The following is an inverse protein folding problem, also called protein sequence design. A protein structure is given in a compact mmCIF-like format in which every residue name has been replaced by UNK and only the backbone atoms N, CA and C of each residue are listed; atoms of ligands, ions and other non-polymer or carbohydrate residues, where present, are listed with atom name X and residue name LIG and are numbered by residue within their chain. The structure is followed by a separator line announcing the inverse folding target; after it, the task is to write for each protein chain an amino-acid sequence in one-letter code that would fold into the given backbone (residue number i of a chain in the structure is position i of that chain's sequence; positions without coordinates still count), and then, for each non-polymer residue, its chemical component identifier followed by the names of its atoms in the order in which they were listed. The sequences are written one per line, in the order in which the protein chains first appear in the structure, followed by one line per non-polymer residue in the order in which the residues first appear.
data_IF_780540137942
#
_entry.id   IF_780540137942
#
_cell.length_a   1.000
_cell.length_b   1.000
_cell.length_c   1.000
_cell.angle_alpha   90.00
_cell.angle_beta   90.00
_cell.angle_gamma   90.00
#
_symmetry.space_group_name_H-M   'P 1'
#
loop_
_entity.id
_entity.type
_entity.pdbx_description
1 polymer ?
#
# COMPACT_ATOMS: atom_id res chain seq x y z
N UNK A 1 -20.80 10.59 11.89
CA UNK A 1 -21.09 9.18 12.66
C UNK A 1 -19.79 9.09 13.91
N UNK A 2 -20.17 9.00 14.74
CA UNK A 2 -19.22 8.96 16.08
C UNK A 2 -18.41 7.77 16.16
N UNK A 3 -16.77 8.46 16.54
CA UNK A 3 -16.05 7.17 16.44
C UNK A 3 -16.82 6.09 17.44
N UNK A 4 -17.54 6.17 18.66
CA UNK A 4 -17.84 5.52 19.66
C UNK A 4 -18.58 4.06 18.56
N UNK A 5 -19.31 4.36 16.98
CA UNK A 5 -19.72 3.20 16.69
C UNK A 5 -19.20 2.42 15.98
N UNK A 6 -17.68 2.73 15.37
CA UNK A 6 -16.51 2.29 15.04
C UNK A 6 -15.89 1.03 15.64
N UNK A 7 -15.84 1.42 16.96
CA UNK A 7 -15.44 0.68 17.82
C UNK A 7 -16.32 -0.21 18.41
N UNK A 8 -17.45 -0.29 18.39
CA UNK A 8 -18.48 -0.75 18.62
C UNK A 8 -18.38 -2.30 17.69
N UNK A 9 -18.56 -2.09 16.55
CA UNK A 9 -18.17 -2.85 14.95
C UNK A 9 -17.25 -3.57 15.16
N UNK A 10 -16.08 -2.92 15.31
CA UNK A 10 -14.72 -4.16 15.56
C UNK A 10 -14.78 -4.49 16.72
N UNK A 11 -15.68 -4.19 17.96
CA UNK A 11 -15.50 -4.63 19.37
C UNK A 11 -16.42 -6.09 18.95
N UNK A 12 -16.82 -6.75 17.80
CA UNK A 12 -17.71 -8.06 17.52
C UNK A 12 -16.22 -8.93 17.39
N UNK A 13 -16.01 -9.59 18.02
CA UNK A 13 -14.58 -10.65 17.83
C UNK A 13 -15.38 -11.70 16.72
N UNK A 14 -14.81 -11.50 15.48
CA UNK A 14 -15.06 -12.36 14.70
C UNK A 14 -14.69 -11.72 13.20
N UNK A 15 -14.82 -12.38 12.14
CA UNK A 15 -14.42 -12.55 10.75
C UNK A 15 -14.98 -10.88 10.02
N UNK A 16 -16.38 -11.14 10.60
CA UNK A 16 -17.14 -9.52 10.24
C UNK A 16 -16.51 -8.17 10.75
N UNK A 17 -16.16 -8.36 11.76
CA UNK A 17 -15.21 -7.30 12.41
C UNK A 17 -13.99 -6.59 11.32
N UNK A 18 -13.14 -7.93 10.96
CA UNK A 18 -12.46 -7.74 10.16
C UNK A 18 -12.14 -7.13 8.68
N UNK A 19 -13.48 -7.67 7.97
CA UNK A 19 -14.48 -7.18 7.31
C UNK A 19 -14.91 -5.56 7.01
N UNK A 20 -15.06 -5.45 8.54
CA UNK A 20 -16.16 -3.93 8.50
C UNK A 20 -15.03 -2.90 8.86
N UNK A 21 -13.56 -3.49 9.16
CA UNK A 21 -12.27 -2.32 8.51
C UNK A 21 -11.92 -2.27 7.48
N UNK A 22 -12.58 -3.07 6.61
CA UNK A 22 -12.19 -2.52 4.99
C UNK A 22 -13.37 -1.58 4.57
N UNK A 23 -14.61 -1.95 5.03
CA UNK A 23 -15.65 -0.58 4.64
C UNK A 23 -15.14 0.55 5.50
N UNK A 24 -14.99 0.56 6.70
CA UNK A 24 -14.30 1.92 7.28
C UNK A 24 -13.67 2.50 6.20
N UNK A 25 -12.71 2.00 6.03
CA UNK A 25 -11.30 2.27 5.08
C UNK A 25 -12.01 3.22 3.69
N UNK A 26 -13.03 2.49 3.21
CA UNK A 26 -13.57 2.93 2.14
C UNK A 26 -14.87 4.04 1.96
N UNK A 27 -15.18 3.90 2.60
CA UNK A 27 -16.41 4.67 3.85
C UNK A 27 -16.88 6.36 4.23
N UNK A 28 -15.37 5.63 4.75
CA UNK A 28 -15.05 6.87 5.89
C UNK A 28 -13.92 6.94 6.40
N UNK A 29 -13.08 6.88 5.10
CA UNK A 29 -11.75 7.41 5.69
C UNK A 29 -11.32 8.66 6.54
N UNK A 30 -11.69 9.89 6.88
CA UNK A 30 -11.60 10.60 7.61
C UNK A 30 -11.73 10.53 8.94
N UNK A 31 -12.66 9.90 9.21
CA UNK A 31 -13.07 9.27 10.55
C UNK A 31 -11.42 8.30 11.05
N UNK A 32 -11.59 7.39 9.96
CA UNK A 32 -10.32 6.17 10.05
C UNK A 32 -9.20 6.87 10.54
N UNK A 33 -8.82 7.89 9.37
CA UNK A 33 -7.58 8.47 9.91
C UNK A 33 -7.38 9.10 10.88
N UNK A 34 -8.61 9.67 11.54
CA UNK A 34 -9.03 10.74 12.79
C UNK A 34 -8.42 9.58 14.26
N UNK A 35 -8.97 8.42 14.12
CA UNK A 35 -9.09 7.28 14.75
C UNK A 35 -7.57 6.42 15.08
N UNK A 36 -6.40 6.84 14.05
CA UNK A 36 -5.27 6.75 13.79
C UNK A 36 -4.21 7.26 14.25
N UNK A 37 -4.61 9.03 14.12
CA UNK A 37 -4.21 10.16 14.63
C UNK A 37 -4.32 10.21 16.00
N UNK A 38 -5.74 9.84 16.69
CA UNK A 38 -6.28 9.70 18.45
C UNK A 38 -5.46 8.51 19.14
N UNK A 39 -4.75 7.82 18.10
CA UNK A 39 -4.53 6.45 19.24
C UNK A 39 -5.11 5.61 19.52
N UNK A 40 -7.03 5.75 18.80
CA UNK A 40 -7.96 4.73 19.45
C UNK A 40 -8.03 3.68 18.61
N UNK A 41 -8.26 2.74 19.21
CA UNK A 41 -7.93 1.53 18.96
C UNK A 41 -7.37 0.62 18.09
N UNK A 42 -5.83 1.34 17.83
CA UNK A 42 -4.86 0.98 17.20
C UNK A 42 -4.32 -0.40 16.99
N UNK A 43 -4.95 -1.18 18.00
CA UNK A 43 -4.18 -2.75 17.86
C UNK A 43 -5.42 -3.40 17.20
N UNK A 44 -6.47 -3.41 17.66
CA UNK A 44 -7.52 -3.53 16.88
C UNK A 44 -7.52 -3.62 15.07
N UNK A 45 -7.22 -2.50 15.17
CA UNK A 45 -7.49 -1.74 13.16
C UNK A 45 -6.11 -2.36 12.67
N UNK A 46 -5.32 -2.20 13.26
CA UNK A 46 -3.80 -3.30 12.85
C UNK A 46 -4.46 -4.95 12.94
N UNK A 47 -5.18 -5.64 13.72
CA UNK A 47 -4.84 -6.56 13.66
C UNK A 47 -5.85 -6.95 12.54
N UNK A 48 -7.00 -6.44 12.39
CA UNK A 48 -8.14 -6.48 11.59
C UNK A 48 -7.27 -6.41 9.73
N UNK A 49 -6.39 -5.02 9.85
CA UNK A 49 -6.20 -4.99 9.05
C UNK A 49 -4.99 -5.94 8.47
N UNK A 50 -4.12 -6.53 9.03
CA UNK A 50 -3.49 -7.71 8.55
C UNK A 50 -4.04 -8.55 8.43
N UNK A 51 -5.06 -9.42 9.32
CA UNK A 51 -5.78 -10.34 8.84
C UNK A 51 -6.32 -10.62 7.47
N UNK A 52 -6.82 -9.33 7.25
CA UNK A 52 -8.09 -8.76 5.93
C UNK A 52 -6.64 -8.82 4.22
N UNK A 53 -5.95 -8.42 4.85
CA UNK A 53 -4.76 -8.37 3.68
C UNK A 53 -3.97 -9.25 3.02
N UNK A 54 -3.33 -10.18 4.29
CA UNK A 54 -2.80 -11.67 4.17
C UNK A 54 -3.72 -12.44 3.66
N UNK A 55 -5.37 -12.56 3.53
CA UNK A 55 -5.97 -13.33 3.32
C UNK A 55 -6.52 -12.87 1.88
N UNK A 56 -6.61 -11.83 2.03
CA UNK A 56 -6.64 -10.63 0.34
C UNK A 56 -6.04 -10.90 -0.60
N UNK A 57 -4.56 -11.25 -0.47
CA UNK A 57 -3.24 -11.28 -0.91
C UNK A 57 -2.79 -12.71 -1.11
N UNK A 58 -3.69 -14.09 -0.43
CA UNK A 58 -2.94 -14.91 -0.23
C UNK A 58 -4.17 -15.19 -1.20
N UNK A 59 -5.32 -15.24 -1.47
CA UNK A 59 -6.56 -15.54 -2.70
C UNK A 59 -5.88 -14.88 -3.43
N UNK A 60 -5.80 -13.55 -3.94
CA UNK A 60 -5.27 -13.01 -5.18
C UNK A 60 -3.46 -13.72 -5.64
N UNK A 61 -2.97 -14.04 -4.98
CA UNK A 61 -1.70 -14.83 -5.15
C UNK A 61 -1.79 -16.35 -5.46
N UNK A 62 -2.94 -16.84 -5.05
CA UNK A 62 -3.57 -18.33 -5.39
C UNK A 62 -3.74 -18.33 -6.69
N UNK A 63 -4.71 -17.38 -7.46
CA UNK A 63 -5.42 -17.53 -8.60
C UNK A 63 -3.95 -17.09 -9.77
N UNK A 64 -2.69 -16.06 -9.51
CA UNK A 64 -1.58 -16.49 -9.95
C UNK A 64 -0.86 -17.30 -10.34
N UNK A 65 -1.15 -18.08 -8.95
CA UNK A 65 0.18 -19.23 -8.99
C UNK A 65 -0.85 -20.97 -9.92
N UNK A 66 -2.15 -20.50 -10.01
CA UNK A 66 -2.74 -21.51 -10.55
C UNK A 66 -2.44 -21.82 -11.73
N UNK A 67 -1.82 -21.61 -12.67
CA UNK A 67 -1.38 -21.62 -13.96
C UNK A 67 -0.58 -22.93 -14.01
N UNK A 68 0.16 -23.74 -13.07
CA UNK A 68 1.27 -24.86 -12.84
C UNK A 68 1.02 -25.86 -12.22
N UNK A 69 0.70 -25.96 -11.45
CA UNK A 69 0.86 -26.83 -10.17
C UNK A 69 0.45 -26.27 -8.46
N UNK A 70 -0.38 -27.55 -7.68
CA UNK A 70 -0.63 -26.83 -6.77
C UNK A 70 0.28 -26.39 -5.55
N UNK A 71 1.67 -27.16 -5.95
CA UNK A 71 2.54 -26.47 -5.04
C UNK A 71 3.24 -24.95 -5.78
N UNK A 72 3.00 -24.70 -6.82
CA UNK A 72 2.83 -23.14 -7.33
C UNK A 72 2.22 -22.14 -6.78
N UNK A 73 0.56 -22.75 -6.20
CA UNK A 73 -0.44 -22.38 -6.37
C UNK A 73 -0.26 -21.61 -4.66
N UNK A 74 0.33 -22.69 -3.94
CA UNK A 74 0.70 -22.39 -2.25
C UNK A 74 1.70 -21.49 -2.61
N UNK A 75 3.00 -21.87 -2.97
CA UNK A 75 3.83 -20.97 -2.94
C UNK A 75 3.53 -19.28 -3.49
N UNK A 76 3.36 -19.03 -4.62
CA UNK A 76 2.62 -17.61 -4.76
C UNK A 76 1.62 -16.99 -3.87
N UNK A 77 0.92 -17.67 -3.21
CA UNK A 77 -0.67 -17.75 -2.05
C UNK A 77 0.60 -17.02 -0.94
N UNK A 78 1.60 -17.63 -0.44
CA UNK A 78 2.59 -16.97 0.41
C UNK A 78 3.29 -16.00 0.20
N UNK A 79 3.95 -16.07 -0.83
CA UNK A 79 4.68 -15.36 -1.11
C UNK A 79 4.32 -13.36 -1.34
N UNK A 80 3.11 -13.52 -1.90
CA UNK A 80 2.40 -12.60 -1.97
C UNK A 80 2.18 -11.80 -0.79
N UNK A 81 1.49 -12.21 0.18
CA UNK A 81 1.82 -11.55 1.67
C UNK A 81 3.03 -10.89 2.01
N UNK A 82 3.86 -11.87 2.13
CA UNK A 82 5.44 -12.24 2.21
C UNK A 82 5.75 -10.59 1.54
N UNK A 83 5.94 -10.72 0.02
CA UNK A 83 6.07 -9.31 -0.24
C UNK A 83 5.92 -8.07 0.12
N UNK A 84 4.70 -7.95 0.30
CA UNK A 84 3.93 -6.67 0.88
C UNK A 84 4.64 -6.22 2.58
N UNK A 85 4.48 -7.45 3.36
CA UNK A 85 4.41 -7.26 4.87
C UNK A 85 6.52 -7.17 4.87
N UNK A 86 7.19 -7.45 4.16
CA UNK A 86 8.43 -7.42 4.35
C UNK A 86 8.96 -6.12 3.92
N UNK A 87 8.42 -5.61 2.61
CA UNK A 87 8.31 -4.33 1.91
C UNK A 87 7.89 -2.92 3.16
N UNK A 88 6.70 -3.50 3.43
CA UNK A 88 6.28 -2.80 4.84
C UNK A 88 7.22 -2.20 5.98
N UNK A 89 7.88 -3.57 6.43
CA UNK A 89 8.89 -3.64 7.23
C UNK A 89 10.29 -2.79 7.14
N UNK A 90 10.49 -3.04 5.48
CA UNK A 90 11.92 -1.76 5.45
C UNK A 90 11.03 -1.01 5.34
N UNK A 91 10.29 -0.67 5.00
CA UNK A 91 9.49 1.35 4.70
C UNK A 91 9.54 1.84 6.03
N UNK A 92 8.99 1.12 6.97
CA UNK A 92 8.40 1.69 8.34
C UNK A 92 9.87 2.44 9.11
N UNK A 93 11.05 2.16 8.95
CA UNK A 93 12.08 3.00 9.86
C UNK A 93 12.17 4.51 9.52
N UNK A 94 12.35 4.40 7.93
CA UNK A 94 12.72 5.61 7.40
C UNK A 94 11.35 6.40 7.26
N UNK A 95 10.36 5.65 6.95
CA UNK A 95 9.36 7.02 7.47
C UNK A 95 9.12 7.82 8.68
N UNK A 96 9.18 6.81 9.46
CA UNK A 96 9.45 6.83 11.60
C UNK A 96 10.37 8.09 11.52
N UNK A 97 11.69 8.24 11.33
CA UNK A 97 12.81 8.66 11.28
C UNK A 97 11.96 10.25 10.50
N UNK A 98 11.62 9.66 9.17
CA UNK A 98 11.26 11.22 8.01
C UNK A 98 10.46 12.35 9.09
N UNK A 99 9.40 11.59 9.67
CA UNK A 99 8.47 11.95 10.62
C UNK A 99 9.11 12.65 11.73
N UNK A 100 10.11 11.90 12.51
CA UNK A 100 10.55 12.74 13.22
C UNK A 100 11.22 13.98 13.07
N UNK A 101 11.86 13.58 11.87
CA UNK A 101 13.02 14.81 11.31
C UNK A 101 11.85 16.54 11.20
N UNK A 102 11.29 15.90 10.72
CA UNK A 102 9.70 16.73 10.19
C UNK A 102 8.71 17.25 11.60
N UNK A 103 9.39 17.62 12.60
CA UNK A 103 8.45 17.40 14.31
C UNK A 103 7.45 16.58 14.25
N UNK A 104 6.91 15.52 13.44
CA UNK A 104 5.40 15.34 13.91
C UNK A 104 5.72 13.98 15.25
N UNK A 105 4.50 14.06 15.63
CA UNK A 105 4.21 13.67 16.65
C UNK A 105 3.44 12.25 17.11
N UNK A 106 4.06 11.71 15.76
CA UNK A 106 3.30 10.41 14.94
C UNK A 106 4.10 8.91 15.82
N UNK A 107 3.60 8.59 16.63
CA UNK A 107 4.30 7.11 16.88
C UNK A 107 4.73 6.07 16.00
N UNK A 108 5.40 5.19 16.16
CA UNK A 108 6.21 4.11 15.47
C UNK A 108 4.30 3.27 15.00
N UNK A 109 3.51 3.04 15.79
CA UNK A 109 2.74 1.91 15.81
C UNK A 109 1.68 2.61 15.12
N UNK A 110 1.46 4.13 14.96
CA UNK A 110 0.66 4.87 13.97
C UNK A 110 0.93 5.22 12.42
N UNK A 111 2.67 5.10 12.36
CA UNK A 111 2.91 4.83 11.34
C UNK A 111 3.17 3.45 10.72
N UNK A 112 3.03 2.67 11.42
CA UNK A 112 2.34 1.37 11.06
C UNK A 112 1.35 0.89 10.53
N UNK A 113 0.32 1.47 11.50
CA UNK A 113 -0.91 1.04 11.16
C UNK A 113 -1.43 2.23 9.39
N UNK A 114 -0.67 3.31 9.56
CA UNK A 114 -0.58 4.00 8.48
C UNK A 114 -0.85 3.70 7.33
N UNK A 115 0.82 2.63 7.01
CA UNK A 115 1.17 2.26 5.84
C UNK A 115 1.04 0.99 5.60
N UNK A 116 0.09 -0.18 6.52
CA UNK A 116 -0.78 -1.10 6.81
C UNK A 116 -2.13 -0.58 6.04
N UNK A 117 -2.58 0.41 6.10
CA UNK A 117 -4.02 1.06 5.45
C UNK A 117 -3.91 0.80 4.25
N UNK A 118 -2.70 1.45 3.65
CA UNK A 118 -2.41 1.64 2.22
C UNK A 118 -2.16 -0.27 1.30
N UNK A 119 -1.33 -0.84 2.64
CA UNK A 119 -1.58 -2.21 1.99
C UNK A 119 -3.15 -2.57 1.72
N UNK A 120 -4.17 -2.55 2.87
CA UNK A 120 -5.05 -2.85 2.77
C UNK A 120 -6.01 -3.01 1.64
N UNK A 121 -6.10 -1.35 1.16
CA UNK A 121 -6.46 -0.85 -0.01
C UNK A 121 -6.50 -1.57 -0.86
N UNK A 122 -4.38 -1.90 -0.87
CA UNK A 122 -4.21 -2.55 -2.50
C UNK A 122 -4.99 -3.71 -2.47
N UNK A 123 -4.52 -4.21 -1.54
CA UNK A 123 -4.99 -6.29 -1.27
C UNK A 123 -6.55 -6.39 -1.67
N UNK A 124 -7.78 -4.97 -0.91
CA UNK A 124 -8.81 -5.20 -0.96
C UNK A 124 -8.91 -5.14 -3.02
N UNK A 125 -8.26 -4.40 -3.60
CA UNK A 125 -8.46 -3.86 -5.17
C UNK A 125 -7.71 -4.95 -5.77
N UNK A 126 -7.35 -5.29 -5.12
CA UNK A 126 -6.25 -7.00 -6.20
C UNK A 126 -7.39 -7.71 -5.76
N UNK A 127 -7.93 -8.28 -4.39
CA UNK A 127 -8.96 -8.97 -4.84
C UNK A 127 -10.10 -8.86 -5.67
N UNK A 128 -10.69 -7.48 -6.05
CA UNK A 128 -10.91 -7.18 -6.80
C UNK A 128 -11.24 -7.56 -8.46
N UNK A 129 -9.65 -7.41 -8.52
CA UNK A 129 -9.34 -8.06 -9.84
C UNK A 129 -8.87 -9.40 -10.04
N UNK A 130 -9.25 -10.18 -8.90
CA UNK A 130 -9.05 -11.62 -8.76
C UNK A 130 -9.95 -11.92 -10.37
N UNK A 131 -11.18 -12.09 -10.32
CA UNK A 131 -11.80 -12.64 -11.43
C UNK A 131 -11.64 -12.46 -13.05
N UNK A 132 -10.94 -11.21 -12.98
CA UNK A 132 -10.34 -10.64 -14.30
C UNK A 132 -9.20 -11.12 -14.94
N UNK A 133 -8.16 -11.47 -13.57
CA UNK A 133 -7.32 -12.14 -14.13
C UNK A 133 -7.47 -13.91 -14.20
N UNK A 134 -8.68 -14.25 -13.33
CA UNK A 134 -9.17 -15.69 -13.74
C UNK A 134 -9.95 -16.08 -14.75
N UNK A 135 -10.59 -14.96 -15.54
CA UNK A 135 -10.91 -15.04 -16.45
C UNK A 135 -10.17 -15.43 -17.78
N UNK A 136 -8.72 -14.18 -17.58
CA UNK A 136 -7.21 -13.87 -18.70
C UNK A 136 -6.76 -15.66 -18.91
N UNK A 137 -6.73 -16.35 -17.51
CA UNK A 137 -5.78 -17.35 -16.72
C UNK A 137 -6.73 -18.12 -18.27
N UNK A 138 -7.81 -18.40 -17.92
CA UNK A 138 -8.48 -19.48 -18.40
C UNK A 138 -8.92 -19.73 -19.97
N UNK A 139 -8.47 -18.21 -20.36
CA UNK A 139 -9.33 -18.39 -22.01
C UNK A 139 -8.01 -17.76 -22.38
N UNK A 140 -6.82 -17.08 -21.62
CA UNK A 140 -5.17 -17.18 -22.88
C UNK A 140 -4.39 -18.17 -22.74
N UNK A 141 -3.25 -18.72 -23.48
CA UNK A 141 -2.46 -19.59 -23.09
C UNK A 141 -0.77 -18.65 -23.27
N UNK A 142 -1.16 -17.26 -23.89
CA UNK A 142 0.01 -16.84 -23.81
C UNK A 142 0.73 -16.30 -22.14
N UNK A 143 1.68 -16.43 -21.82
CA UNK A 143 2.12 -16.43 -20.38
C UNK A 143 2.96 -14.90 -20.28
N UNK A 144 3.58 -14.37 -21.51
CA UNK A 144 3.85 -13.31 -21.43
C UNK A 144 2.29 -11.49 -21.26
N UNK A 145 1.33 -11.96 -22.06
CA UNK A 145 0.34 -11.54 -21.82
C UNK A 145 -0.27 -11.66 -20.18
N UNK A 146 0.12 -12.57 -19.80
CA UNK A 146 -0.95 -12.88 -18.66
C UNK A 146 0.08 -11.86 -17.49
N UNK A 147 1.45 -12.07 -17.52
CA UNK A 147 2.59 -11.45 -17.21
C UNK A 147 2.27 -10.28 -16.95
N UNK A 148 2.43 -9.71 -18.00
CA UNK A 148 1.81 -7.78 -18.36
C UNK A 148 0.54 -7.68 -17.83
N UNK A 149 -0.28 -8.12 -17.71
CA UNK A 149 -2.00 -7.82 -17.41
C UNK A 149 -1.85 -7.75 -15.61
N UNK A 150 -1.39 -8.51 -14.93
CA UNK A 150 -0.75 -9.26 -13.72
C UNK A 150 -0.07 -7.63 -13.13
N UNK A 151 0.95 -7.36 -14.09
CA UNK A 151 2.01 -6.13 -13.80
C UNK A 151 1.61 -5.03 -13.59
N UNK A 152 0.16 -4.77 -14.87
CA UNK A 152 -0.24 -3.65 -14.83
C UNK A 152 -1.15 -3.34 -13.81
N UNK A 153 -2.19 -4.58 -13.46
CA UNK A 153 -2.54 -4.70 -12.06
C UNK A 153 -2.00 -4.07 -10.97
N UNK A 154 -0.87 -4.82 -10.69
CA UNK A 154 -0.18 -4.85 -9.47
C UNK A 154 0.23 -2.65 -9.53
N UNK A 155 0.52 -2.68 -10.89
CA UNK A 155 0.80 -0.74 -11.01
C UNK A 155 -0.31 -0.19 -10.51
N UNK A 156 -1.24 -0.29 -11.20
CA UNK A 156 -2.46 0.53 -10.67
C UNK A 156 -3.18 0.22 -9.33
N UNK A 157 -3.15 -0.59 -9.29
CA UNK A 157 -3.84 -0.79 -7.34
C UNK A 157 -2.37 -0.06 -6.48
N UNK A 158 -1.13 -0.48 -6.57
CA UNK A 158 0.04 -0.42 -6.19
C UNK A 158 -0.46 2.09 -5.58
N UNK A 159 -0.13 2.54 -7.60
CA UNK A 159 -0.63 3.63 -7.01
C UNK A 159 -1.43 4.44 -6.39
N UNK A 160 -2.53 3.57 -6.31
CA UNK A 160 -3.75 3.81 -5.67
C UNK A 160 -3.86 4.06 -4.42
N UNK A 161 -3.09 2.36 -3.94
CA UNK A 161 -2.63 2.26 -2.15
C UNK A 161 -2.04 3.69 -1.73
N UNK A 162 -0.91 3.96 -2.70
CA UNK A 162 0.24 4.52 -1.94
C UNK A 162 -0.32 6.11 -2.16
N UNK A 163 -1.31 6.60 -2.99
CA UNK A 163 -2.16 7.67 -2.98
C UNK A 163 -2.75 7.89 -1.79
N UNK A 164 -3.35 6.51 -1.47
CA UNK A 164 -4.04 6.60 0.25
C UNK A 164 -3.21 6.68 1.30
N UNK A 165 -1.73 6.18 1.43
CA UNK A 165 -1.10 6.74 2.09
C UNK A 165 -0.83 8.22 2.14
N UNK A 166 -0.33 8.47 1.16
CA UNK A 166 0.07 10.00 0.81
C UNK A 166 -1.31 11.31 1.21
N UNK A 167 -2.29 11.16 1.01
CA UNK A 167 -3.74 11.07 1.62
C UNK A 167 -3.86 11.48 3.28
N UNK A 168 -3.37 10.32 3.68
CA UNK A 168 -3.30 10.05 5.34
C UNK A 168 -2.47 10.78 5.75
N UNK A 169 -1.04 10.81 5.73
CA UNK A 169 0.20 11.55 6.12
C UNK A 169 -0.30 12.87 5.92
N UNK A 170 -1.05 13.27 4.67
CA UNK A 170 -1.47 14.76 4.76
C UNK A 170 -2.32 15.53 5.68
N UNK A 171 -3.62 14.68 5.65
CA UNK A 171 -4.36 14.72 6.57
C UNK A 171 -3.89 15.01 7.76
N UNK A 172 -3.50 13.55 8.53
CA UNK A 172 -2.86 14.14 9.73
C UNK A 172 -2.12 15.55 10.28
N UNK A 173 -1.10 15.45 9.27
CA UNK A 173 -0.13 16.64 9.71
C UNK A 173 -0.86 18.06 9.28
N UNK A 174 -1.86 18.37 8.35
CA UNK A 174 -2.70 19.36 8.21
C UNK A 174 -3.77 19.70 9.44
N UNK A 175 -4.23 18.65 10.10
CA UNK A 175 -5.00 18.91 11.10
C UNK A 175 -4.36 18.95 12.44
N UNK A 176 -2.80 18.57 12.62
CA UNK A 176 -2.13 18.73 13.95
C UNK A 176 -2.07 20.29 13.60
N UNK A 177 -1.70 20.57 12.28
CA UNK A 177 -1.34 22.03 12.20
C UNK A 177 -2.22 23.35 12.57
N UNK A 178 -3.40 22.76 11.92
CA UNK A 178 -4.66 23.92 11.71
C UNK A 178 -5.37 23.84 13.50
N UNK A 179 -4.97 22.81 14.00
CA UNK A 179 -5.08 22.62 15.95
C UNK A 179 -4.34 23.40 16.58
N UNK A 180 -3.01 23.30 15.89
CA UNK A 180 -1.95 24.95 16.38
C UNK A 180 -2.13 25.72 16.21
N UNK A 181 -2.74 26.44 15.17
CA UNK A 181 -3.00 27.66 14.84
C UNK A 181 -4.45 28.12 14.89
N UNK A 182 -5.26 27.33 15.12
CA UNK A 182 -6.68 28.12 16.24
C UNK A 182 -6.36 28.11 17.22
N UNK A 183 -5.66 27.23 17.74
CA UNK A 183 -5.12 27.95 19.48
C UNK A 183 -4.33 29.16 19.34
N UNK A 184 -3.88 29.70 18.50
CA UNK A 184 -3.53 31.37 18.56
C UNK A 184 -4.44 32.63 18.98
N UNK A 185 -4.07 33.69 19.95
CA UNK A 185 -4.68 34.23 20.40
C UNK A 185 -4.83 35.35 19.17
N UNK A 186 -5.89 36.13 18.57
CA UNK A 186 -6.09 36.91 17.71
C UNK A 186 -6.87 38.42 17.86
N UNK A 187 -6.96 38.50 19.00
CA UNK A 187 -7.51 39.96 19.47
C UNK A 187 -6.98 41.46 18.67
N UNK A 188 -5.28 41.02 18.51
CA UNK A 188 -5.02 42.56 18.43
C UNK A 188 -4.27 42.30 16.74
N UNK A 189 -4.41 43.47 16.40
CA UNK A 189 -3.32 43.70 15.16
C UNK A 189 -2.16 43.19 15.04
N UNK A 190 -1.19 43.52 15.85
CA UNK A 190 0.17 43.41 15.93
C UNK A 190 0.44 41.29 16.00
N UNK A 191 -0.69 40.46 15.98
CA UNK A 191 -0.93 39.34 17.15
C UNK A 191 -1.44 39.02 15.39
N UNK A 192 -2.42 39.38 15.12
CA UNK A 192 -2.55 38.67 13.22
C UNK A 192 -1.30 38.91 12.49
N UNK A 193 -0.89 39.72 12.45
CA UNK A 193 0.29 40.12 11.82
C UNK A 193 1.32 38.54 11.94
N UNK A 194 1.71 38.27 13.28
CA UNK A 194 2.09 37.41 14.36
C UNK A 194 1.72 36.06 13.15
N UNK A 195 0.16 36.16 13.36
CA UNK A 195 -0.23 34.37 13.20
C UNK A 195 -0.08 34.66 11.63
N UNK A 196 -0.26 35.54 10.73
CA UNK A 196 0.36 35.23 9.31
C UNK A 196 1.66 34.96 8.99
N UNK A 197 2.56 35.70 9.86
CA UNK A 197 3.74 35.09 9.52
C UNK A 197 3.82 33.42 9.79
N UNK A 198 3.05 32.96 10.88
CA UNK A 198 3.39 31.41 11.75
C UNK A 198 3.13 30.74 10.02
N UNK A 199 1.44 31.30 9.63
CA UNK A 199 0.75 30.52 8.80
C UNK A 199 1.75 30.16 7.63
N UNK A 200 2.81 31.13 7.55
CA UNK A 200 3.28 31.42 6.18
C UNK A 200 4.53 30.18 5.98
N UNK A 201 5.02 30.15 7.46
CA UNK A 201 6.24 29.35 8.14
C UNK A 201 5.77 28.07 8.09
N UNK A 202 4.51 27.87 8.69
CA UNK A 202 3.54 26.42 8.58
C UNK A 202 2.99 26.27 6.79
N UNK A 203 3.16 26.79 6.00
CA UNK A 203 2.71 26.37 4.70
C UNK A 203 4.23 26.04 3.59
N UNK A 204 4.91 26.68 4.32
CA UNK A 204 6.53 26.34 3.47
C UNK A 204 7.18 24.86 4.01
N UNK A 205 6.70 25.07 5.35
CA UNK A 205 7.01 23.29 6.30
C UNK A 205 6.11 22.40 5.52
N UNK A 206 4.82 22.84 5.17
CA UNK A 206 4.15 21.54 4.71
C UNK A 206 4.61 21.35 3.34
N UNK A 207 4.86 22.32 2.57
CA UNK A 207 5.61 22.11 1.40
C UNK A 207 6.61 21.62 0.98
N UNK A 208 7.40 21.37 1.95
CA UNK A 208 8.39 21.10 2.08
C UNK A 208 8.54 19.27 2.64
N UNK A 209 7.48 19.08 3.44
CA UNK A 209 7.37 17.69 3.70
C UNK A 209 6.56 16.89 2.53
N UNK A 210 5.38 17.63 1.83
CA UNK A 210 4.42 17.12 0.99
C UNK A 210 5.92 16.27 -0.36
N UNK A 211 7.03 17.42 -0.57
CA UNK A 211 7.64 16.83 -1.70
C UNK A 211 9.16 15.59 -0.75
N UNK A 212 9.09 15.73 -0.07
CA UNK A 212 9.85 14.81 0.24
C UNK A 212 9.16 13.39 0.72
N UNK A 213 7.82 13.42 0.98
CA UNK A 213 7.01 12.52 1.06
C UNK A 213 6.82 11.64 -0.47
N UNK A 214 6.64 12.76 -1.09
CA UNK A 214 6.99 12.37 -2.77
C UNK A 214 8.04 11.69 -3.14
N UNK A 215 9.16 12.35 -3.06
CA UNK A 215 10.79 11.72 -3.29
C UNK A 215 10.69 10.23 -2.42
N UNK A 216 10.39 10.13 -1.41
CA UNK A 216 10.73 8.53 -0.64
C UNK A 216 9.24 8.05 -1.54
N UNK A 217 8.13 7.90 -1.54
CA UNK A 217 7.54 6.91 -2.57
C UNK A 217 8.37 6.65 -3.80
N UNK A 218 8.82 7.65 -4.29
CA UNK A 218 9.67 6.66 -5.57
C UNK A 218 10.80 6.16 -5.32
N UNK A 219 11.96 6.28 -4.54
CA UNK A 219 12.99 5.84 -4.03
C UNK A 219 12.26 3.74 -3.77
N UNK A 220 10.65 4.08 -2.25
CA UNK A 220 10.21 3.10 -2.37
C UNK A 220 9.55 2.28 -3.58
N UNK A 221 9.05 3.17 -4.49
CA UNK A 221 8.39 2.44 -5.97
C UNK A 221 9.77 1.22 -6.50
N UNK A 222 10.48 1.65 -6.18
CA UNK A 222 11.78 1.03 -6.72
C UNK A 222 12.35 0.23 -5.85
N UNK A 223 12.38 0.15 -4.57
CA UNK A 223 12.62 -0.97 -3.87
C UNK A 223 11.83 -1.91 -4.06
N UNK A 224 10.53 -1.62 -4.13
CA UNK A 224 9.05 -2.15 -4.22
C UNK A 224 9.18 -3.45 -5.23
N UNK A 225 9.75 -2.49 -6.80
CA UNK A 225 9.71 -3.73 -7.98
C UNK A 225 11.06 -4.38 -7.73
N UNK A 226 12.56 -3.93 -6.73
CA UNK A 226 13.09 -4.88 -6.58
C UNK A 226 12.74 -6.14 -5.99
N UNK A 227 12.09 -6.32 -4.73
CA UNK A 227 11.45 -7.23 -3.58
C UNK A 227 10.79 -7.83 -4.82
N UNK A 228 9.60 -7.27 -5.66
CA UNK A 228 8.77 -8.30 -6.32
C UNK A 228 9.91 -8.85 -7.49
N UNK A 229 10.79 -8.62 -7.99
CA UNK A 229 11.84 -9.34 -8.21
C UNK A 229 12.42 -10.08 -8.33
N UNK A 230 12.99 -10.14 -6.70
CA UNK A 230 13.42 -10.89 -5.75
C UNK A 230 13.00 -12.28 -5.61
N UNK A 231 11.29 -11.90 -5.37
CA UNK A 231 10.18 -12.90 -4.73
C UNK A 231 9.84 -13.50 -5.42
N UNK A 232 9.93 -13.02 -6.65
CA UNK A 232 8.77 -13.04 -8.08
C UNK A 232 7.75 -14.17 -7.57
N UNK A 233 6.57 -13.65 -7.08
CA UNK A 233 5.41 -14.35 -6.83
C UNK A 233 4.54 -14.92 -8.22
N UNK A 234 5.33 -13.90 -9.36
CA UNK A 234 4.43 -14.66 -10.84
C UNK A 234 4.91 -15.65 -11.45
N UNK A 235 6.50 -15.93 -11.38
CA UNK A 235 6.96 -16.80 -12.52
C UNK A 235 7.10 -18.48 -11.98
N UNK A 236 6.16 -19.26 -12.45
CA UNK A 236 6.42 -20.53 -12.83
C UNK A 236 6.37 -20.40 -14.35
N UNK A 237 7.58 -20.79 -15.21
CA UNK A 237 7.00 -20.81 -16.54
C UNK A 237 7.12 -21.88 -17.25
N UNK A 238 6.04 -21.92 -18.08
CA UNK A 238 5.88 -23.44 -19.16
C UNK A 238 6.32 -24.22 -19.33
N UNK A 239 6.12 -25.55 -18.78
CA UNK A 239 6.87 -26.74 -18.93
C UNK A 239 8.42 -27.14 -18.03
N UNK A 240 8.56 -25.49 -17.25
CA UNK A 240 9.99 -26.35 -16.23
C UNK A 240 9.81 -26.81 -14.70
N UNK A 241 10.19 -27.59 -13.93
CA UNK A 241 9.80 -27.65 -12.81
C UNK A 241 9.47 -26.92 -11.79
N UNK A 242 8.83 -27.11 -10.70
CA UNK A 242 8.83 -25.92 -9.38
C UNK A 242 10.16 -25.71 -8.75
N UNK A 243 10.92 -24.51 -8.63
CA UNK A 243 11.23 -24.19 -8.12
C UNK A 243 11.35 -23.09 -7.50
N UNK A 244 11.65 -22.75 -6.00
CA UNK A 244 11.37 -22.16 -4.81
C UNK A 244 12.09 -20.51 -5.24
N UNK A 245 12.93 -20.94 -5.75
CA UNK A 245 14.07 -19.42 -6.00
C UNK A 245 14.63 -20.27 -7.25
N UNK A 246 14.47 -19.29 -8.65
CA UNK A 246 15.21 -20.06 -9.88
C UNK A 246 16.17 -18.63 -10.20
N UNK A 247 17.70 -18.67 -10.57
CA UNK A 247 18.33 -18.22 -10.75
C UNK A 247 18.28 -17.30 -12.04
N UNK A 248 17.58 -16.84 -12.24
CA UNK A 248 17.25 -15.94 -13.65
C UNK A 248 18.01 -14.49 -13.57
N UNK A 249 18.77 -14.27 -15.11
CA UNK A 249 19.05 -13.00 -15.65
C UNK A 249 18.24 -12.53 -15.69
N UNK A 250 19.58 -10.76 -15.36
CA UNK A 250 18.44 -9.59 -15.44
C UNK A 250 17.89 -8.96 -14.48
N UNK A 251 17.02 -7.93 -14.83
CA UNK A 251 16.15 -7.09 -13.82
C UNK A 251 14.79 -7.00 -14.24
N UNK A 252 13.50 -6.74 -13.33
CA UNK A 252 12.24 -6.08 -13.62
C UNK A 252 12.51 -5.40 -14.85
N UNK A 253 13.09 -4.63 -15.05
CA UNK A 253 12.70 -3.32 -16.03
C UNK A 253 13.23 -4.18 -17.47
N UNK A 254 14.26 -4.81 -17.13
CA UNK A 254 14.69 -5.75 -18.82
C UNK A 254 13.31 -6.49 -19.14
N UNK A 255 13.06 -7.23 -18.24
CA UNK A 255 12.18 -8.49 -18.42
C UNK A 255 10.62 -7.72 -18.99
N UNK A 256 10.30 -6.85 -18.54
CA UNK A 256 9.02 -6.07 -18.60
C UNK A 256 9.17 -5.39 -19.81
N UNK A 257 10.19 -5.24 -20.65
CA UNK A 257 10.21 -4.29 -21.63
C UNK A 257 10.48 -5.54 -23.07
N UNK A 258 11.51 -6.64 -22.29
CA UNK A 258 11.52 -7.87 -23.53
C UNK A 258 9.79 -8.60 -23.99
N UNK A 259 8.63 -8.34 -22.55
CA UNK A 259 7.53 -9.02 -22.30
C UNK A 259 6.53 -8.12 -23.47
N UNK A 260 6.99 -6.54 -23.09
CA UNK A 260 6.40 -5.68 -24.31
C UNK A 260 6.48 -5.90 -25.68
N UNK A 261 7.85 -6.03 -26.19
CA UNK A 261 8.20 -6.12 -27.44
C UNK A 261 7.67 -7.41 -28.05
N UNK A 262 7.79 -8.45 -27.16
CA UNK A 262 6.81 -9.82 -27.48
C UNK A 262 5.27 -9.63 -27.77
N UNK A 263 4.61 -9.24 -26.63
CA UNK A 263 3.56 -9.30 -27.07
C UNK A 263 2.83 -8.33 -28.60
N UNK A 264 3.45 -7.15 -28.41
CA UNK A 264 2.97 -6.20 -29.43
C UNK A 264 4.00 -6.24 -30.88
N UNK A 265 4.71 -7.42 -30.94
CA UNK A 265 5.23 -8.08 -32.01
C UNK A 265 6.74 -7.59 -32.39
N UNK A 266 7.04 -6.80 -31.94
CA UNK A 266 8.00 -6.00 -31.95
C UNK A 266 9.67 -6.50 -31.96
N UNK A 267 9.59 -7.79 -31.21
CA UNK A 267 11.01 -8.55 -31.08
C UNK A 267 10.64 -10.08 -31.56
N UNK A 268 11.17 -10.35 -32.80
CA UNK A 268 11.40 -11.66 -33.50
C UNK A 268 13.42 -11.44 -32.88
N UNK A 269 13.39 -12.54 -31.70
CA UNK A 269 14.82 -12.52 -31.02
C UNK A 269 14.63 -14.41 -30.90
N UNK A 270 15.52 -15.41 -31.37
CA UNK A 270 15.80 -16.25 -31.44
C UNK A 270 16.43 -16.73 -29.82
#
# INVERSE_FOLDING_TARGET
MTAHNVTRRLSGAGLSGDFAVVEAILRDRRSFFDGIRNGQALGIKIRAMLISSIAFLMVYGGVMGSTHSLAQTISSALKLPALFLVTLLICLPTLYFFNVLFGSSQSLTQNFALILTAVTVTSVLLLSFAPITLFFMLTSSNYQFFKLLNVAIFAITGVIGVTFLYQGMTYISTNDELAALAALPTESLDEQARANELRRQAETGRQARKRILQLWVLVYAFVGTQMAWTLRPFFGAPGLPFEPFRQLGGNFYTNILASLAEVFGFGIVH
#
